data_IF_293651200663
#
_entry.id   IF_293651200663
#
_cell.length_a   1.000
_cell.length_b   1.000
_cell.length_c   1.000
_cell.angle_alpha   90.00
_cell.angle_beta   90.00
_cell.angle_gamma   90.00
#
_symmetry.space_group_name_H-M   'P 1'
#
loop_
_entity.id
_entity.type
_entity.pdbx_description
1 polymer ?
#
# COMPACT_ATOMS: atom_id res chain seq x y z
N UNK A 1 21.97 -10.82 1.26
CA UNK A 1 20.98 -9.93 1.21
C UNK A 1 19.14 -10.38 1.60
N UNK A 2 18.56 -9.66 2.40
CA UNK A 2 17.10 -10.29 3.36
C UNK A 2 16.42 -9.40 1.97
N UNK A 3 15.37 -9.13 1.30
CA UNK A 3 14.30 -8.15 0.29
C UNK A 3 12.88 -9.08 1.72
N UNK A 4 12.50 -7.66 1.52
CA UNK A 4 11.03 -7.46 1.66
C UNK A 4 10.15 -6.50 0.88
N UNK A 5 8.90 -6.60 1.40
CA UNK A 5 8.08 -5.49 0.97
C UNK A 5 8.11 -4.64 2.15
N UNK A 6 8.03 -3.61 2.40
CA UNK A 6 7.20 -2.96 3.96
C UNK A 6 5.96 -2.95 3.90
N UNK A 7 5.22 -2.71 3.16
CA UNK A 7 3.62 -3.27 3.26
C UNK A 7 3.42 -4.23 2.17
N UNK A 8 2.84 -5.64 2.51
CA UNK A 8 2.14 -6.16 1.16
C UNK A 8 0.88 -5.82 1.17
N UNK A 9 1.11 -5.32 -0.32
CA UNK A 9 0.18 -5.36 -1.32
C UNK A 9 -1.31 -5.67 -1.32
N UNK A 10 -1.41 -7.05 -1.29
CA UNK A 10 -2.58 -7.53 -1.21
C UNK A 10 -3.18 -8.01 0.85
N UNK A 11 -2.66 -7.67 1.69
CA UNK A 11 -2.93 -7.31 2.80
C UNK A 11 -3.11 -6.71 3.50
N UNK A 12 -2.47 -5.35 3.15
CA UNK A 12 -1.65 -3.96 3.77
C UNK A 12 -1.35 -4.31 5.19
N UNK A 13 -0.41 -5.23 5.44
CA UNK A 13 0.42 -5.77 6.51
C UNK A 13 2.05 -5.02 6.60
N UNK A 14 2.19 -4.53 7.42
CA UNK A 14 3.72 -3.51 7.66
C UNK A 14 4.18 -4.91 7.95
N UNK A 15 5.69 -5.08 7.20
CA UNK A 15 6.65 -5.97 7.42
C UNK A 15 7.13 -5.39 8.87
N UNK A 16 7.87 -7.13 9.42
CA UNK A 16 8.43 -6.81 11.13
C UNK A 16 9.85 -7.04 10.72
N UNK A 17 9.91 -5.35 10.07
CA UNK A 17 11.42 -5.15 9.84
C UNK A 17 12.17 -4.90 11.06
N UNK A 18 11.92 -4.49 12.51
CA UNK A 18 12.72 -4.69 13.74
C UNK A 18 13.09 -6.33 13.70
N UNK A 19 12.69 -7.11 13.24
CA UNK A 19 12.87 -8.29 13.60
C UNK A 19 13.94 -8.89 12.25
N UNK A 20 13.28 -8.30 11.49
CA UNK A 20 14.68 -8.38 9.56
C UNK A 20 15.70 -7.85 10.39
N UNK A 21 15.90 -6.88 10.49
CA UNK A 21 17.05 -5.85 11.02
C UNK A 21 17.89 -6.56 11.88
N UNK A 22 17.29 -6.93 12.74
CA UNK A 22 17.96 -7.46 14.20
C UNK A 22 18.92 -9.02 13.48
N UNK A 23 17.71 -9.92 13.02
CA UNK A 23 18.88 -10.93 12.58
C UNK A 23 19.97 -10.43 10.86
N UNK A 24 19.59 -9.47 10.04
CA UNK A 24 20.83 -9.27 9.55
C UNK A 24 21.63 -8.50 9.97
N UNK A 25 21.72 -7.88 10.94
CA UNK A 25 23.14 -7.51 11.60
C UNK A 25 23.88 -8.83 12.56
N UNK A 26 22.82 -9.58 13.01
CA UNK A 26 23.35 -10.93 13.39
C UNK A 26 24.51 -11.99 12.15
N UNK A 27 23.72 -12.01 11.09
CA UNK A 27 24.08 -12.74 10.18
C UNK A 27 25.10 -12.05 9.01
N UNK A 28 25.40 -10.63 9.45
CA UNK A 28 26.03 -9.45 8.62
C UNK A 28 25.75 -9.84 6.72
N UNK A 29 23.96 -9.38 6.96
CA UNK A 29 23.46 -9.47 6.04
C UNK A 29 23.12 -7.93 5.09
N UNK A 30 22.72 -7.74 4.61
CA UNK A 30 22.27 -6.16 3.78
C UNK A 30 20.43 -6.11 3.74
N UNK A 31 19.88 -5.63 4.18
CA UNK A 31 18.12 -5.37 4.04
C UNK A 31 18.11 -4.66 3.03
N UNK A 32 17.01 -4.89 2.15
CA UNK A 32 16.55 -4.23 1.32
C UNK A 32 15.02 -4.23 1.44
N UNK A 33 14.13 -3.18 0.98
CA UNK A 33 12.87 -2.95 1.67
C UNK A 33 11.93 -1.67 0.62
N UNK A 34 11.15 -2.72 -0.51
CA UNK A 34 10.19 -2.06 -0.70
C UNK A 34 9.61 -1.32 -0.44
N UNK A 35 9.08 -0.21 -0.42
CA UNK A 35 8.57 1.06 -0.33
C UNK A 35 7.40 1.55 -1.04
N UNK A 36 7.49 1.02 -1.89
CA UNK A 36 5.97 0.95 -2.89
C UNK A 36 4.81 1.34 -2.42
N UNK A 37 4.28 0.64 -1.47
CA UNK A 37 2.77 0.63 -0.93
C UNK A 37 2.97 1.45 0.41
N UNK A 38 4.22 2.07 0.90
CA UNK A 38 3.98 2.61 2.00
C UNK A 38 4.99 4.13 1.92
N UNK A 39 5.66 4.33 1.17
CA UNK A 39 6.41 5.95 0.77
C UNK A 39 5.28 6.63 0.71
N UNK A 40 5.07 7.98 1.15
CA UNK A 40 4.27 9.09 1.18
C UNK A 40 2.91 9.36 1.84
N UNK A 41 2.90 8.16 2.68
CA UNK A 41 1.55 7.53 3.97
C UNK A 41 1.98 6.97 5.39
N UNK A 42 2.70 6.27 5.13
CA UNK A 42 2.99 5.30 6.57
C UNK A 42 4.43 6.25 7.09
N UNK A 43 4.17 5.54 8.24
CA UNK A 43 5.05 6.79 9.43
C UNK A 43 4.50 8.09 9.69
N UNK A 44 5.14 8.44 10.89
CA UNK A 44 4.41 9.74 11.28
C UNK A 44 4.73 10.99 10.15
N UNK A 45 5.96 10.83 9.65
CA UNK A 45 5.88 12.12 8.60
C UNK A 45 5.86 11.03 7.11
N UNK A 46 5.08 10.30 6.90
CA UNK A 46 5.24 9.42 5.96
C UNK A 46 6.08 8.75 5.24
N UNK A 47 7.40 9.02 5.81
CA UNK A 47 8.79 7.99 5.21
C UNK A 47 8.79 6.28 5.36
N UNK A 48 7.22 5.84 5.24
CA UNK A 48 7.44 4.56 4.64
C UNK A 48 7.32 3.56 5.93
N UNK A 49 7.79 2.64 6.31
CA UNK A 49 7.63 1.60 7.49
C UNK A 49 9.10 1.54 8.01
N UNK A 50 10.07 2.17 7.26
CA UNK A 50 11.46 2.29 7.90
C UNK A 50 10.84 2.99 8.85
N UNK A 51 10.81 4.22 8.97
CA UNK A 51 10.03 5.53 9.99
C UNK A 51 9.17 4.55 11.11
N UNK A 52 7.86 4.00 10.35
CA UNK A 52 7.00 3.35 11.06
C UNK A 52 7.68 2.23 12.17
N UNK A 53 8.49 1.74 11.83
CA UNK A 53 9.07 0.28 12.86
C UNK A 53 10.53 1.15 13.31
N UNK A 54 10.82 1.97 13.07
CA UNK A 54 11.95 2.97 13.91
C UNK A 54 13.46 2.40 13.78
N UNK A 55 13.76 1.78 12.76
CA UNK A 55 14.27 1.30 12.22
C UNK A 55 15.69 2.06 10.75
N UNK A 56 15.56 3.52 11.20
CA UNK A 56 16.33 4.31 10.19
C UNK A 56 18.07 3.42 10.07
N UNK A 57 18.65 3.87 9.37
CA UNK A 57 19.98 3.92 9.32
C UNK A 57 20.08 2.24 9.41
N UNK A 58 19.28 0.99 9.46
CA UNK A 58 19.25 -0.38 9.37
C UNK A 58 18.89 -1.10 8.69
N UNK A 59 18.74 -0.25 7.06
CA UNK A 59 18.26 -0.51 6.00
C UNK A 59 18.99 -0.15 5.02
N UNK A 60 19.42 -1.11 4.05
CA UNK A 60 21.10 -0.35 3.10
C UNK A 60 20.33 -0.63 1.77
N UNK A 61 18.76 -1.36 1.57
CA UNK A 61 18.70 -0.45 -0.25
C UNK A 61 16.73 -0.25 -0.04
N UNK A 62 16.90 0.99 -0.63
CA UNK A 62 15.25 1.31 -0.66
C UNK A 62 14.70 1.32 -1.76
N UNK A 63 13.81 0.45 -2.25
CA UNK A 63 12.81 0.48 -3.56
C UNK A 63 11.80 1.01 -3.40
N UNK A 64 11.16 2.03 -4.71
CA UNK A 64 9.72 3.28 -4.84
C UNK A 64 9.29 2.83 -5.71
N UNK A 65 7.88 3.12 -5.91
CA UNK A 65 7.61 3.28 -6.96
C UNK A 65 7.04 5.25 -7.33
N UNK A 66 6.94 5.45 -8.83
CA UNK A 66 6.50 6.76 -8.88
C UNK A 66 5.17 6.56 -9.66
N UNK A 67 4.30 5.33 -9.40
CA UNK A 67 3.07 4.88 -10.10
C UNK A 67 2.11 4.78 -9.23
N UNK A 68 1.99 5.47 -7.62
CA UNK A 68 1.08 4.90 -6.64
C UNK A 68 0.61 6.47 -5.79
N UNK A 69 0.97 5.96 -4.62
CA UNK A 69 1.06 7.74 -3.66
C UNK A 69 1.75 8.62 -4.14
N UNK A 70 3.14 8.46 -4.79
CA UNK A 70 4.30 9.29 -4.92
C UNK A 70 4.05 9.35 -6.84
N UNK A 71 4.06 10.48 -7.40
CA UNK A 71 4.05 10.92 -8.74
C UNK A 71 2.89 10.20 -9.35
N UNK A 72 2.40 9.47 -9.41
CA UNK A 72 0.73 9.14 -9.66
C UNK A 72 0.93 8.54 -11.14
N UNK A 73 1.70 8.54 -12.16
CA UNK A 73 2.11 8.15 -13.52
C UNK A 73 2.98 6.52 -13.67
N UNK A 74 4.17 6.74 -13.75
CA UNK A 74 5.03 5.33 -13.49
C UNK A 74 6.26 5.58 -13.33
N UNK A 75 7.62 3.94 -13.36
CA UNK A 75 8.55 4.55 -13.05
C UNK A 75 8.55 3.97 -11.44
N UNK A 76 10.34 4.52 -11.51
CA UNK A 76 10.36 4.53 -9.92
C UNK A 76 11.69 4.43 -9.86
N UNK A 77 12.02 4.27 -8.13
CA UNK A 77 13.07 4.44 -7.48
C UNK A 77 14.05 3.39 -7.09
N UNK A 78 15.79 3.05 -7.26
CA UNK A 78 16.68 2.80 -6.11
C UNK A 78 17.15 3.62 -4.91
N UNK A 79 17.31 3.52 -4.10
CA UNK A 79 18.12 4.16 -2.86
C UNK A 79 19.30 3.63 -2.08
N UNK A 80 20.46 3.82 -2.15
CA UNK A 80 20.92 3.31 -0.90
C UNK A 80 22.45 3.94 -1.40
N UNK A 81 23.20 2.92 -0.30
CA UNK A 81 24.91 3.25 -0.41
C UNK A 81 25.26 3.89 -2.06
N UNK A 82 26.18 4.61 -2.22
CA UNK A 82 26.74 4.92 -3.38
C UNK A 82 27.35 4.00 -4.17
N UNK A 83 28.21 3.26 -3.45
CA UNK A 83 28.63 1.89 -4.31
C UNK A 83 27.44 1.05 -4.95
N UNK A 84 26.25 0.84 -4.08
CA UNK A 84 25.56 0.23 -5.00
C UNK A 84 24.77 0.48 -6.16
N UNK A 85 24.45 2.09 -6.11
CA UNK A 85 23.81 2.73 -7.06
C UNK A 85 24.66 2.68 -8.19
N UNK A 86 26.30 2.82 -7.79
CA UNK A 86 27.35 2.98 -9.13
C UNK A 86 27.11 1.79 -9.35
N UNK A 87 27.40 0.68 -9.28
CA UNK A 87 27.37 -1.00 -9.27
C UNK A 87 25.67 -0.97 -10.46
N UNK A 88 24.81 -0.06 -9.76
CA UNK A 88 23.28 -0.72 -10.30
C UNK A 88 23.54 0.23 -11.83
N UNK A 89 23.82 1.41 -11.89
CA UNK A 89 24.33 1.81 -13.11
C UNK A 89 25.16 1.61 -14.06
N UNK A 90 25.98 0.53 -13.63
CA UNK A 90 27.22 0.07 -14.81
C UNK A 90 26.26 -1.50 -15.57
N UNK A 91 25.66 -2.20 -14.53
CA UNK A 91 25.27 -3.38 -14.65
C UNK A 91 23.38 -3.78 -14.30
N UNK A 92 22.43 -3.06 -13.61
CA UNK A 92 21.61 -3.55 -14.44
C UNK A 92 20.87 -2.97 -15.53
N UNK A 93 20.74 -4.13 -15.91
CA UNK A 93 19.84 -4.60 -17.25
C UNK A 93 18.70 -3.74 -17.98
N UNK A 94 17.72 -3.65 -17.20
CA UNK A 94 16.66 -2.81 -17.24
C UNK A 94 16.95 -1.30 -17.43
N UNK A 95 18.12 -0.97 -16.37
CA UNK A 95 18.84 0.66 -16.68
C UNK A 95 19.41 1.05 -17.86
N UNK A 96 20.27 0.02 -18.05
CA UNK A 96 21.18 0.35 -19.51
C UNK A 96 20.63 0.21 -20.49
N UNK A 97 19.47 -0.27 -20.61
CA UNK A 97 18.37 -1.02 -22.07
C UNK A 97 16.96 -0.75 -22.47
N UNK A 98 16.76 -0.05 -21.46
CA UNK A 98 15.51 0.74 -21.11
C UNK A 98 15.60 1.95 -21.64
N UNK A 99 14.88 2.56 -22.09
CA UNK A 99 14.18 4.42 -21.90
C UNK A 99 14.75 4.87 -20.66
N UNK A 100 14.84 6.28 -20.25
CA UNK A 100 14.84 6.64 -19.29
C UNK A 100 13.31 7.25 -18.78
N UNK A 101 13.00 7.82 -17.37
CA UNK A 101 12.13 8.05 -17.03
C UNK A 101 11.78 9.54 -17.93
N UNK A 102 10.56 9.71 -18.51
CA UNK A 102 9.86 11.27 -19.28
C UNK A 102 10.14 12.01 -18.10
N UNK A 103 11.17 13.38 -18.22
CA UNK A 103 11.66 14.53 -17.56
C UNK A 103 10.09 14.71 -16.74
N UNK A 104 9.30 15.10 -17.40
CA UNK A 104 7.94 15.35 -16.92
C UNK A 104 7.32 14.54 -15.79
N UNK A 105 7.78 13.54 -16.14
CA UNK A 105 7.26 11.93 -14.49
C UNK A 105 8.24 12.66 -13.86
N UNK A 106 9.25 13.01 -13.73
CA UNK A 106 10.35 13.33 -13.05
C UNK A 106 10.84 14.61 -12.42
N UNK A 107 9.70 15.33 -13.06
CA UNK A 107 9.86 16.39 -12.41
C UNK A 107 8.41 16.86 -11.37
N UNK A 108 7.06 15.88 -11.80
CA UNK A 108 6.00 16.12 -11.21
C UNK A 108 6.87 14.78 -9.58
N UNK A 109 7.27 13.84 -9.76
CA UNK A 109 7.95 12.89 -8.86
C UNK A 109 8.43 13.70 -7.66
N UNK A 110 9.32 14.64 -7.85
CA UNK A 110 10.15 15.66 -7.43
C UNK A 110 9.20 16.51 -6.76
N UNK A 111 8.12 17.31 -6.94
CA UNK A 111 7.29 17.83 -6.48
C UNK A 111 6.45 17.25 -5.70
N UNK A 112 5.85 16.02 -5.90
CA UNK A 112 5.23 15.15 -5.06
C UNK A 112 6.46 14.87 -3.84
N UNK A 113 7.70 14.82 -3.96
CA UNK A 113 8.21 14.41 -2.38
C UNK A 113 8.68 16.04 -1.88
N UNK A 114 9.05 17.08 -2.71
CA UNK A 114 8.67 18.05 -1.85
C UNK A 114 6.99 18.18 -0.93
N UNK A 115 6.30 18.56 -1.71
CA UNK A 115 4.70 18.21 -0.29
C UNK A 115 4.57 17.62 0.32
N UNK A 116 4.94 16.26 0.37
CA UNK A 116 5.22 15.66 1.17
C UNK A 116 6.20 15.58 2.44
N UNK A 117 7.03 16.34 2.18
CA UNK A 117 7.89 16.51 3.35
C UNK A 117 7.68 17.73 3.97
N UNK A 118 7.19 18.80 3.21
CA UNK A 118 6.59 20.03 3.74
C UNK A 118 6.02 19.86 4.64
N UNK A 119 4.59 18.70 4.63
CA UNK A 119 3.33 18.96 5.12
C UNK A 119 2.59 17.43 4.95
N UNK A 120 2.51 17.24 6.78
CA UNK A 120 1.50 15.87 7.13
C UNK A 120 0.64 15.59 6.84
N UNK A 121 -0.97 16.91 6.29
CA UNK A 121 -1.73 17.23 6.27
C UNK A 121 -2.58 15.88 5.15
N UNK A 122 -1.88 15.18 3.95
CA UNK A 122 -2.85 14.52 3.17
C UNK A 122 -2.30 13.10 4.12
N UNK A 123 -1.22 12.93 4.74
CA UNK A 123 -1.16 11.50 5.19
C UNK A 123 -1.96 10.91 6.51
N UNK A 124 -2.66 12.65 7.40
CA UNK A 124 -3.11 12.20 8.31
C UNK A 124 -4.42 11.85 8.25
N UNK A 125 -4.76 12.53 7.22
CA UNK A 125 -6.27 12.42 6.45
C UNK A 125 -6.04 11.00 5.96
N UNK A 126 -5.40 10.57 4.96
CA UNK A 126 -5.60 9.09 4.91
C UNK A 126 -5.55 8.33 6.14
N UNK A 127 -4.85 8.74 7.22
CA UNK A 127 -5.12 7.72 8.25
C UNK A 127 -6.34 7.81 9.15
N UNK A 128 -6.93 9.06 8.73
CA UNK A 128 -8.32 9.15 9.46
C UNK A 128 -9.32 8.58 8.72
N UNK A 129 -9.27 8.90 7.52
CA UNK A 129 -10.33 8.28 6.70
C UNK A 129 -9.92 6.68 7.00
N UNK A 130 -9.03 5.95 6.65
CA UNK A 130 -8.49 4.81 6.71
C UNK A 130 -9.44 3.93 8.13
N UNK A 131 -8.96 4.71 9.46
CA UNK A 131 -9.60 4.44 10.84
C UNK A 131 -11.25 4.20 10.35
N UNK A 132 -11.91 5.78 10.19
CA UNK A 132 -13.23 5.48 9.72
C UNK A 132 -14.00 4.44 8.92
N UNK A 133 -13.20 4.32 8.06
CA UNK A 133 -13.70 2.77 7.35
C UNK A 133 -13.43 1.87 7.50
N UNK A 134 -12.16 1.42 8.00
CA UNK A 134 -12.28 0.07 9.17
C UNK A 134 -13.15 -0.16 10.57
N UNK A 135 -13.39 1.00 11.10
CA UNK A 135 -14.68 0.83 12.11
C UNK A 135 -15.90 0.69 11.48
N UNK A 136 -16.03 1.56 10.51
CA UNK A 136 -17.58 1.19 9.68
C UNK A 136 -17.64 0.18 9.45
N UNK A 137 -16.85 -0.42 8.56
CA UNK A 137 -16.69 -2.17 7.82
C UNK A 137 -16.95 -3.40 9.15
N UNK A 138 -16.21 -2.89 10.07
CA UNK A 138 -16.23 -3.76 11.40
C UNK A 138 -17.81 -3.86 12.19
N UNK A 139 -18.36 -2.49 11.87
CA UNK A 139 -19.71 -2.39 12.84
C UNK A 139 -20.79 -3.20 12.39
N UNK A 140 -20.65 -3.05 10.67
CA UNK A 140 -21.51 -3.43 10.15
C UNK A 140 -21.39 -5.35 9.69
N UNK A 141 -20.45 -5.91 10.46
CA UNK A 141 -19.98 -7.25 10.36
C UNK A 141 -19.22 -8.13 9.69
N UNK A 142 -19.10 -6.97 8.68
CA UNK A 142 -17.78 -7.17 7.52
C UNK A 142 -16.45 -8.04 8.40
N UNK A 143 -15.80 -9.37 8.01
CA UNK A 143 -14.35 -9.01 8.73
C UNK A 143 -13.51 -8.36 7.96
N UNK A 144 -12.51 -7.78 8.40
CA UNK A 144 -11.45 -6.45 8.05
C UNK A 144 -10.07 -7.54 8.43
N UNK A 145 -9.27 -7.60 7.60
CA UNK A 145 -8.03 -8.28 8.01
C UNK A 145 -7.43 -7.45 8.87
N UNK A 146 -6.52 -7.74 9.53
CA UNK A 146 -5.64 -6.76 10.52
C UNK A 146 -4.40 -6.27 9.66
N UNK A 147 -4.04 -4.64 9.96
CA UNK A 147 -3.26 -3.82 9.08
C UNK A 147 -3.04 -2.69 9.46
N UNK A 148 -2.36 -1.75 9.42
CA UNK A 148 -1.64 -0.68 9.68
C UNK A 148 -2.10 0.74 8.34
N UNK A 149 -1.95 -0.20 7.06
CA UNK A 149 -1.79 0.80 6.06
C UNK A 149 -3.25 1.00 5.50
N UNK A 150 -3.35 1.93 4.60
CA UNK A 150 -4.93 2.31 3.99
C UNK A 150 -5.08 1.38 2.61
N UNK A 151 -4.68 0.57 2.51
CA UNK A 151 -4.98 -0.96 1.91
C UNK A 151 -5.79 -1.67 2.77
N UNK A 152 -7.14 -2.01 2.56
CA UNK A 152 -8.06 -2.83 3.61
C UNK A 152 -8.45 -3.76 2.85
N UNK A 153 -8.59 -5.13 3.16
CA UNK A 153 -8.67 -6.21 2.57
C UNK A 153 -9.90 -6.60 3.44
N UNK A 154 -11.35 -6.47 2.74
CA UNK A 154 -12.83 -7.06 3.04
C UNK A 154 -12.99 -8.32 3.35
N UNK A 155 -12.78 -9.13 3.97
CA UNK A 155 -12.46 -10.37 3.56
C UNK A 155 -14.11 -11.11 3.47
N UNK A 156 -14.27 -11.95 2.06
CA UNK A 156 -15.19 -12.54 1.88
C UNK A 156 -14.94 -14.30 1.89
N UNK A 157 -13.72 -14.77 1.50
CA UNK A 157 -13.53 -16.32 1.75
C UNK A 157 -13.66 -16.67 0.76
N UNK A 158 -14.88 -16.74 0.09
CA UNK A 158 -15.36 -17.18 -1.50
C UNK A 158 -15.04 -16.17 -2.66
N UNK A 159 -14.65 -17.07 -3.53
CA UNK A 159 -14.53 -16.11 -4.76
C UNK A 159 -15.18 -15.06 -5.71
N UNK A 160 -16.62 -16.28 -6.30
CA UNK A 160 -17.84 -16.23 -6.47
C UNK A 160 -18.62 -14.80 -5.60
N UNK A 161 -18.41 -14.88 -4.89
CA UNK A 161 -19.44 -13.68 -3.63
C UNK A 161 -17.88 -12.62 -3.92
N UNK A 162 -17.02 -12.66 -3.69
CA UNK A 162 -16.25 -11.20 -3.84
C UNK A 162 -16.54 -10.48 -5.17
N UNK A 163 -16.79 -11.58 -6.29
CA UNK A 163 -16.82 -10.53 -7.75
C UNK A 163 -18.20 -10.37 -7.70
N UNK A 164 -19.80 -11.07 -7.18
CA UNK A 164 -20.26 -10.48 -7.55
C UNK A 164 -20.42 -9.25 -6.56
N UNK A 165 -20.21 -8.94 -5.42
CA UNK A 165 -20.28 -7.99 -4.50
C UNK A 165 -19.30 -6.59 -5.35
N UNK A 166 -18.34 -7.11 -5.52
CA UNK A 166 -17.21 -5.79 -6.46
C UNK A 166 -18.53 -5.65 -7.59
N UNK A 167 -18.84 -6.00 -8.42
CA UNK A 167 -19.80 -5.78 -9.34
C UNK A 167 -21.05 -5.20 -8.89
N UNK A 168 -21.49 -5.58 -7.46
CA UNK A 168 -22.98 -4.94 -7.29
C UNK A 168 -22.44 -3.31 -6.28
N UNK A 169 -21.38 -3.23 -5.95
CA UNK A 169 -21.01 -2.14 -5.20
C UNK A 169 -20.77 -1.25 -6.47
N UNK A 170 -20.39 -1.88 -7.49
CA UNK A 170 -20.11 -0.84 -8.95
C UNK A 170 -21.53 -0.30 -9.16
N UNK A 171 -22.31 -0.90 -9.05
CA UNK A 171 -23.68 -0.42 -9.45
C UNK A 171 -24.43 0.89 -8.16
N UNK A 172 -23.78 0.67 -7.10
CA UNK A 172 -23.47 1.71 -5.96
C UNK A 172 -23.00 2.52 -6.33
N UNK A 173 -21.88 2.98 -7.26
CA UNK A 173 -21.18 4.62 -7.41
C UNK A 173 -20.02 3.69 -6.83
N UNK A 174 -19.61 2.80 -6.00
CA UNK A 174 -18.23 2.05 -5.50
C UNK A 174 -17.22 1.33 -6.40
N UNK A 175 -16.04 2.24 -6.63
CA UNK A 175 -15.52 1.06 -7.23
C UNK A 175 -14.14 0.18 -6.83
N UNK A 176 -14.55 -0.98 -6.59
CA UNK A 176 -13.65 -1.71 -5.87
C UNK A 176 -13.19 -3.04 -6.74
N UNK A 177 -12.13 -3.84 -6.23
CA UNK A 177 -11.96 -5.28 -6.91
C UNK A 177 -12.20 -6.48 -6.03
N UNK A 178 -12.74 -7.35 -6.62
CA UNK A 178 -12.36 -8.26 -5.66
C UNK A 178 -11.32 -9.28 -6.31
N UNK A 179 -10.50 -10.00 -5.40
CA UNK A 179 -9.14 -10.27 -5.37
C UNK A 179 -9.43 -11.81 -4.70
N UNK A 180 -9.11 -13.21 -6.02
CA UNK A 180 -8.89 -14.25 -5.57
C UNK A 180 -7.87 -15.20 -5.87
N UNK A 181 -7.71 -16.70 -5.92
CA UNK A 181 -6.88 -17.55 -6.87
C UNK A 181 -6.55 -16.66 -7.84
N UNK A 182 -5.97 -16.96 -8.71
CA UNK A 182 -4.12 -17.32 -8.12
C UNK A 182 -3.87 -15.91 -7.18
N UNK A 183 -4.63 -15.03 -7.49
CA UNK A 183 -3.29 -13.41 -7.02
C UNK A 183 -3.86 -13.63 -5.05
N UNK A 184 -4.14 -14.16 -4.99
CA UNK A 184 -4.67 -14.64 -3.33
C UNK A 184 -4.86 -16.04 -2.97
N UNK A 185 -4.66 -17.07 -1.91
CA UNK A 185 -4.39 -18.28 -1.61
C UNK A 185 -5.89 -18.29 -1.93
N UNK A 186 -6.47 -19.68 -2.20
CA UNK A 186 -7.73 -20.35 -2.08
C UNK A 186 -8.13 -19.95 -0.81
N UNK A 187 -9.51 -20.00 -0.39
CA UNK A 187 -10.47 -19.39 0.86
C UNK A 187 -9.93 -17.91 1.41
N UNK A 188 -8.83 -17.40 0.92
CA UNK A 188 -8.74 -16.28 1.19
C UNK A 188 -9.66 -14.94 0.13
N UNK A 189 -10.52 -15.06 -0.88
CA UNK A 189 -11.02 -14.15 -1.69
C UNK A 189 -11.46 -12.83 -0.90
N UNK A 190 -11.50 -11.60 -1.35
CA UNK A 190 -11.48 -10.56 -0.81
C UNK A 190 -11.56 -9.18 -1.54
N UNK A 191 -12.32 -8.16 -1.02
CA UNK A 191 -12.47 -6.81 -1.60
C UNK A 191 -11.55 -6.57 -1.05
N UNK A 192 -10.41 -5.66 -2.13
CA UNK A 192 -9.22 -4.90 -1.30
C UNK A 192 -9.72 -3.40 -1.76
N UNK A 193 -9.90 -2.45 -0.52
CA UNK A 193 -10.26 -1.29 -0.51
C UNK A 193 -9.17 -0.51 -0.18
N UNK A 194 -8.65 0.61 -1.17
CA UNK A 194 -7.93 1.36 -0.98
C UNK A 194 -8.18 3.00 -0.62
N UNK A 195 -7.76 3.26 0.88
CA UNK A 195 -8.22 4.64 1.22
C UNK A 195 -7.12 5.77 0.71
N UNK A 196 -7.89 6.98 0.31
CA UNK A 196 -6.59 7.94 0.24
C UNK A 196 -7.00 10.03 1.03
N UNK A 197 -6.16 10.59 1.04
CA UNK A 197 -6.75 11.56 1.33
C UNK A 197 -7.89 12.53 0.35
N UNK A 198 -8.08 12.15 -0.74
CA UNK A 198 -9.19 12.76 -1.50
C UNK A 198 -10.07 12.63 -1.35
N UNK A 199 -10.84 11.30 -0.75
CA UNK A 199 -11.67 10.97 0.15
C UNK A 199 -12.24 11.85 1.38
N UNK A 200 -13.66 12.31 0.97
CA UNK A 200 -14.18 13.14 1.95
C UNK A 200 -14.99 11.82 3.45
N UNK A 201 -15.24 12.14 4.25
CA UNK A 201 -15.92 11.48 5.29
C UNK A 201 -17.41 11.18 5.12
N UNK A 202 -18.24 11.84 4.21
CA UNK A 202 -19.43 11.51 3.42
C UNK A 202 -19.17 10.53 2.68
N UNK A 203 -18.24 10.87 1.92
CA UNK A 203 -18.01 9.33 0.72
C UNK A 203 -17.34 7.68 1.09
N UNK A 204 -16.64 8.17 2.49
CA UNK A 204 -16.27 6.80 3.14
C UNK A 204 -17.61 6.11 3.95
N UNK A 205 -18.56 7.25 4.43
CA UNK A 205 -19.52 6.82 5.13
C UNK A 205 -20.78 5.96 3.77
N UNK A 206 -20.76 6.90 2.96
CA UNK A 206 -21.79 6.27 1.57
C UNK A 206 -20.75 5.00 1.31
N UNK A 207 -19.41 5.03 1.21
CA UNK A 207 -19.21 3.30 1.15
C UNK A 207 -19.23 1.87 1.67
N UNK A 208 -19.49 2.96 3.55
CA UNK A 208 -20.13 1.39 4.55
C UNK A 208 -21.09 1.13 4.18
N UNK A 209 -21.66 2.58 4.08
CA UNK A 209 -23.49 2.13 3.79
C UNK A 209 -23.46 0.94 2.75
N UNK A 210 -23.08 1.31 1.39
CA UNK A 210 -23.04 0.60 0.15
C UNK A 210 -22.98 -1.19 0.56
N UNK A 211 -21.67 -0.66 1.54
CA UNK A 211 -20.90 -2.32 1.59
C UNK A 211 -21.80 -2.82 2.46
N UNK A 212 -22.65 -2.31 3.33
CA UNK A 212 -23.72 -3.00 4.59
C UNK A 212 -24.98 -3.30 3.54
N UNK A 213 -25.36 -2.77 2.55
CA UNK A 213 -26.27 -2.93 2.04
C UNK A 213 -26.07 -4.13 0.60
N UNK A 214 -25.25 -4.23 0.21
CA UNK A 214 -24.83 -5.28 -1.14
C UNK A 214 -24.55 -6.39 -0.04
N UNK A 215 -24.19 -6.07 1.35
CA UNK A 215 -23.73 -7.60 2.01
C UNK A 215 -24.67 -8.12 2.53
N UNK A 216 -26.27 -7.44 2.87
CA UNK A 216 -26.76 -7.93 3.01
C UNK A 216 -27.62 -8.84 2.52
N UNK A 217 -27.64 -7.99 1.29
CA UNK A 217 -28.32 -8.67 -0.57
C UNK A 217 -27.52 -9.46 -0.71
N UNK A 218 -26.34 -9.79 -0.62
CA UNK A 218 -25.70 -11.31 -1.11
C UNK A 218 -25.96 -12.37 -0.21
N UNK A 219 -25.86 -11.95 1.71
CA UNK A 219 -26.01 -12.68 2.35
C UNK A 219 -24.74 -12.95 3.16
N UNK A 220 -23.70 -11.78 2.76
CA UNK A 220 -22.06 -11.49 3.08
C UNK A 220 -22.41 -11.41 4.58
N UNK A 221 -23.57 -10.78 5.26
CA UNK A 221 -23.91 -10.12 6.35
C UNK A 221 -25.44 -10.58 7.15
N UNK A 222 -25.41 -11.22 8.37
CA UNK A 222 -26.53 -11.80 8.58
C UNK A 222 -27.10 -10.45 9.35
#
# INVERSE_FOLDING_TARGET
>A
IVVTDGVFSMDGVVANLRGICDLAEKYDALVMVDESHAAGFIGRTGRGTIEYCGVEGRVDIVTGTLGKALGGAMGGYTTGPKEIIEILRQRSRPYLFSNSLCPSIVGAATKAFEMVMADTTLRDRTEANTRRFKEGIRRIGLDVKQGDSSIIPVMLYDAPLAQKMAQRLLEEGIYVTGFFYPVVPKGQARIRVQISAAHTPEQIDRAVAAFEKVGRELGAIR
#
